data_IF_308689646786
#
_entry.id   IF_308689646786
#
_cell.length_a   1.000
_cell.length_b   1.000
_cell.length_c   1.000
_cell.angle_alpha   90.00
_cell.angle_beta   90.00
_cell.angle_gamma   90.00
#
_symmetry.space_group_name_H-M   'P 1'
#
loop_
_entity.id
_entity.type
_entity.pdbx_description
1 polymer ?
#
# COMPACT_ATOMS: atom_id res chain seq x y z
N UNK A 1 -14.68 13.98 7.91
CA UNK A 1 -15.49 13.66 6.82
C UNK A 1 -15.71 12.04 6.78
N UNK A 2 -16.89 11.74 6.95
CA UNK A 2 -17.78 10.51 7.96
C UNK A 2 -18.89 10.55 6.52
N UNK A 3 -18.99 10.77 5.66
CA UNK A 3 -20.08 10.46 4.90
C UNK A 3 -19.90 9.74 3.48
N UNK A 4 -18.73 9.44 3.23
CA UNK A 4 -18.59 8.58 1.77
C UNK A 4 -18.38 6.79 2.15
N UNK A 5 -17.95 6.88 3.62
CA UNK A 5 -17.86 5.44 4.22
C UNK A 5 -18.95 4.86 4.70
N UNK A 6 -19.97 5.54 5.07
CA UNK A 6 -21.25 5.52 5.85
C UNK A 6 -22.39 5.31 4.54
N UNK A 7 -21.84 5.90 3.17
CA UNK A 7 -22.85 5.88 2.17
C UNK A 7 -22.02 4.53 1.80
N UNK A 8 -20.89 4.11 1.54
CA UNK A 8 -20.65 3.19 0.92
C UNK A 8 -20.85 1.67 1.72
N UNK A 9 -21.12 1.63 3.00
CA UNK A 9 -21.24 0.33 4.17
C UNK A 9 -23.11 0.27 4.00
N UNK A 10 -24.11 1.44 3.75
CA UNK A 10 -25.27 1.38 3.41
C UNK A 10 -25.50 0.73 1.81
N UNK A 11 -24.63 1.45 1.06
CA UNK A 11 -25.02 0.66 -0.32
C UNK A 11 -24.20 -1.24 -0.36
N UNK A 12 -23.36 -1.75 0.55
CA UNK A 12 -23.10 -3.13 0.66
C UNK A 12 -24.02 -3.65 1.41
N UNK A 13 -24.65 -3.44 2.52
CA UNK A 13 -25.98 -3.67 3.24
C UNK A 13 -27.05 -4.12 2.01
N UNK A 14 -27.59 -3.04 1.40
CA UNK A 14 -28.50 -3.10 0.22
C UNK A 14 -28.35 -4.15 -0.65
N UNK A 15 -27.04 -3.89 -1.09
CA UNK A 15 -26.37 -5.24 -2.37
C UNK A 15 -26.63 -6.60 -1.26
N UNK A 16 -26.33 -6.72 -0.14
CA UNK A 16 -26.30 -8.04 0.34
C UNK A 16 -27.84 -8.52 0.48
N UNK A 17 -28.57 -7.56 1.06
CA UNK A 17 -29.84 -7.89 0.89
C UNK A 17 -30.83 -8.21 -0.20
N UNK A 18 -30.48 -7.65 -0.79
CA UNK A 18 -30.93 -7.93 -2.10
C UNK A 18 -30.68 -9.16 -2.82
N UNK A 19 -29.23 -9.71 -2.49
CA UNK A 19 -28.90 -10.89 -3.08
C UNK A 19 -29.79 -12.56 -1.95
N UNK A 20 -29.91 -11.97 -0.45
CA UNK A 20 -30.59 -12.84 0.64
C UNK A 20 -31.98 -12.99 0.02
N UNK A 21 -32.73 -11.85 -0.44
CA UNK A 21 -34.09 -11.66 -0.99
C UNK A 21 -33.94 -12.71 -2.35
N UNK A 22 -33.34 -12.47 -3.53
CA UNK A 22 -33.29 -12.57 -4.73
C UNK A 22 -33.09 -14.15 -4.19
N UNK A 23 -32.41 -15.08 -3.90
CA UNK A 23 -31.86 -16.54 -3.59
C UNK A 23 -33.01 -16.95 -2.73
N UNK A 24 -33.31 -16.59 -1.74
CA UNK A 24 -34.47 -17.10 -0.41
C UNK A 24 -35.59 -16.69 -0.82
N UNK A 25 -36.19 -15.80 -1.85
CA UNK A 25 -37.48 -15.64 -1.77
C UNK A 25 -38.13 -17.11 -3.11
N UNK A 26 -39.47 -17.27 -2.78
CA UNK A 26 -40.11 -18.28 -3.48
C UNK A 26 -40.58 -17.86 -4.80
N UNK A 27 -40.80 -16.50 -5.26
CA UNK A 27 -41.17 -15.86 -6.08
C UNK A 27 -40.16 -15.69 -6.89
N UNK A 28 -38.63 -16.13 -6.86
CA UNK A 28 -37.02 -16.11 -7.45
C UNK A 28 -36.55 -17.21 -7.56
N UNK A 29 -35.80 -17.56 -7.12
CA UNK A 29 -34.86 -18.13 -7.02
C UNK A 29 -35.25 -19.43 -5.86
N UNK A 30 -36.17 -19.05 -4.32
CA UNK A 30 -36.96 -20.15 -4.20
C UNK A 30 -36.07 -21.46 -3.39
N UNK A 31 -35.14 -20.89 -2.72
CA UNK A 31 -34.35 -22.18 -1.60
C UNK A 31 -34.62 -22.06 -0.50
N UNK A 32 -35.12 -23.19 -0.22
CA UNK A 32 -35.64 -23.27 1.42
C UNK A 32 -34.88 -24.03 2.23
N UNK A 33 -35.10 -23.14 3.22
CA UNK A 33 -34.30 -23.72 4.33
C UNK A 33 -34.28 -24.65 5.53
N UNK A 34 -36.19 -24.97 5.14
CA UNK A 34 -36.68 -25.93 6.00
C UNK A 34 -37.12 -27.25 5.04
N UNK A 35 -37.38 -27.04 4.19
CA UNK A 35 -38.69 -27.91 3.59
C UNK A 35 -37.95 -28.39 2.46
N UNK A 36 -36.48 -27.67 1.46
CA UNK A 36 -35.63 -28.50 0.77
C UNK A 36 -35.25 -29.34 0.63
N UNK A 37 -34.72 -30.38 -0.31
CA UNK A 37 -33.42 -31.75 -0.27
C UNK A 37 -32.10 -31.53 -0.09
N UNK A 38 -31.36 -31.89 0.77
CA UNK A 38 -30.08 -31.67 1.50
C UNK A 38 -29.34 -30.57 0.60
N UNK A 39 -29.36 -30.72 -0.86
CA UNK A 39 -28.41 -30.28 -1.50
C UNK A 39 -29.19 -28.36 -1.15
N UNK A 40 -30.33 -28.27 -1.67
CA UNK A 40 -30.81 -27.22 -1.56
C UNK A 40 -31.13 -26.56 -0.26
N UNK A 41 -30.52 -26.85 0.78
CA UNK A 41 -30.75 -26.42 2.38
C UNK A 41 -29.43 -25.71 2.54
N UNK A 42 -28.17 -26.90 1.74
CA UNK A 42 -27.03 -26.84 1.96
C UNK A 42 -26.40 -25.51 1.31
N UNK A 43 -27.05 -25.45 0.03
CA UNK A 43 -26.35 -23.80 -1.10
C UNK A 43 -27.37 -22.59 -0.47
N UNK A 44 -28.22 -23.02 0.51
CA UNK A 44 -29.47 -21.76 1.15
C UNK A 44 -28.52 -21.29 2.49
N UNK A 45 -28.17 -22.59 3.08
CA UNK A 45 -27.12 -22.21 4.34
C UNK A 45 -25.93 -21.56 3.69
N UNK A 46 -25.11 -22.08 2.94
CA UNK A 46 -24.15 -21.63 2.14
C UNK A 46 -24.01 -20.11 2.06
N UNK A 47 -24.99 -19.54 1.23
CA UNK A 47 -25.39 -18.56 0.70
C UNK A 47 -25.41 -17.30 2.07
N UNK A 48 -26.28 -17.88 2.83
CA UNK A 48 -26.68 -17.25 4.29
C UNK A 48 -25.07 -17.03 4.95
N UNK A 49 -24.05 -17.94 5.20
CA UNK A 49 -23.15 -17.96 6.08
C UNK A 49 -21.87 -16.73 5.08
N UNK A 50 -21.77 -16.61 3.64
CA UNK A 50 -21.09 -16.02 2.86
C UNK A 50 -21.22 -14.56 2.98
N UNK A 51 -22.64 -14.13 2.86
CA UNK A 51 -23.42 -12.77 3.07
C UNK A 51 -23.14 -12.14 4.27
N UNK A 52 -23.00 -13.12 5.48
CA UNK A 52 -23.02 -12.79 7.15
C UNK A 52 -20.95 -12.31 7.01
N UNK A 53 -20.38 -13.22 6.40
CA UNK A 53 -19.03 -12.56 6.09
C UNK A 53 -18.25 -11.86 5.09
N UNK A 54 -19.05 -11.84 3.96
CA UNK A 54 -19.41 -9.79 3.27
C UNK A 54 -19.02 -8.99 3.80
N UNK A 55 -20.48 -8.89 4.58
CA UNK A 55 -20.96 -7.48 5.75
C UNK A 55 -19.91 -7.52 6.75
N UNK A 56 -19.47 -8.57 7.38
CA UNK A 56 -18.34 -8.42 8.38
C UNK A 56 -16.79 -7.94 8.09
N UNK A 57 -16.25 -8.44 6.41
CA UNK A 57 -15.52 -7.96 6.21
C UNK A 57 -15.23 -6.53 5.46
N UNK A 58 -16.66 -6.09 5.10
CA UNK A 58 -16.44 -4.70 4.22
C UNK A 58 -17.02 -3.89 5.06
N UNK A 59 -17.36 -4.24 6.33
CA UNK A 59 -17.81 -3.14 7.79
C UNK A 59 -16.12 -2.52 8.26
N UNK A 60 -15.38 -3.94 8.41
CA UNK A 60 -14.02 -4.18 8.60
C UNK A 60 -13.04 -2.95 8.14
N UNK A 61 -13.28 -3.38 6.83
CA UNK A 61 -12.36 -2.47 6.19
C UNK A 61 -13.29 -1.18 6.12
N UNK A 62 -14.17 -0.58 5.94
CA UNK A 62 -15.00 1.11 5.42
C UNK A 62 -15.03 1.06 6.71
N UNK A 63 -14.69 0.56 8.17
CA UNK A 63 -15.09 1.46 9.39
C UNK A 63 -14.03 1.24 10.20
N UNK A 64 -13.30 0.45 10.59
CA UNK A 64 -12.26 -0.13 11.64
C UNK A 64 -10.55 -0.29 10.69
N UNK A 65 -11.08 -0.32 9.60
CA UNK A 65 -9.50 0.04 8.87
C UNK A 65 -9.18 1.53 8.26
N UNK A 66 -10.07 2.42 8.68
CA UNK A 66 -9.79 3.85 8.24
C UNK A 66 -8.63 4.49 8.70
N UNK A 67 -7.80 5.02 8.46
CA UNK A 67 -6.67 5.95 8.90
C UNK A 67 -7.53 6.81 9.48
N UNK A 68 -6.92 7.26 10.74
CA UNK A 68 -7.07 8.82 11.11
C UNK A 68 -6.84 9.59 9.82
N UNK A 69 -8.10 10.81 9.73
CA UNK A 69 -7.45 11.99 9.03
C UNK A 69 -6.28 12.10 8.90
N UNK A 70 -5.47 12.62 8.16
CA UNK A 70 -4.47 13.56 8.18
C UNK A 70 -4.52 14.70 8.56
N UNK A 71 -3.75 15.72 9.15
CA UNK A 71 -4.06 17.20 9.40
C UNK A 71 -3.92 18.04 8.13
N UNK A 72 -4.52 18.99 8.28
CA UNK A 72 -4.98 19.46 7.11
C UNK A 72 -3.49 20.35 6.40
N UNK A 73 -3.22 19.62 5.33
CA UNK A 73 -1.93 20.06 4.52
C UNK A 73 -1.60 21.04 4.21
N UNK A 74 -0.26 22.05 4.84
CA UNK A 74 0.15 23.23 4.59
C UNK A 74 0.26 23.60 3.04
N UNK A 75 0.45 24.50 2.69
CA UNK A 75 0.12 25.09 1.59
C UNK A 75 1.40 24.37 0.69
N UNK A 76 2.31 24.55 1.00
CA UNK A 76 3.52 23.36 0.20
C UNK A 76 3.26 21.62 -0.02
N UNK A 77 2.71 21.12 0.73
CA UNK A 77 2.03 19.59 0.69
C UNK A 77 0.58 19.43 -0.49
N UNK A 78 -0.08 20.54 -0.59
CA UNK A 78 -0.48 20.93 -1.01
C UNK A 78 -1.00 20.96 -2.78
N UNK A 79 0.26 21.57 -2.64
CA UNK A 79 0.43 21.77 -4.04
C UNK A 79 1.30 21.13 -5.00
N UNK A 80 1.80 19.93 -4.37
CA UNK A 80 2.60 18.60 -4.10
C UNK A 80 2.10 17.99 -5.05
N UNK A 81 1.57 17.66 -5.90
CA UNK A 81 0.80 16.37 -6.80
C UNK A 81 2.10 15.13 -7.57
N UNK A 82 2.95 15.85 -8.37
CA UNK A 82 3.77 14.47 -8.60
C UNK A 82 4.77 14.13 -7.20
N UNK A 83 5.77 13.29 -7.50
CA UNK A 83 6.66 13.02 -6.91
C UNK A 83 7.94 14.22 -6.56
N UNK A 84 8.30 14.62 -7.69
CA UNK A 84 8.90 15.67 -8.37
C UNK A 84 8.83 16.97 -7.65
N UNK A 85 7.34 16.88 -7.31
CA UNK A 85 7.04 18.51 -6.66
C UNK A 85 7.42 18.14 -5.17
N UNK A 86 6.72 17.09 -4.49
CA UNK A 86 7.07 16.46 -3.16
C UNK A 86 8.60 16.76 -3.04
N UNK A 87 9.13 16.21 -3.86
CA UNK A 87 11.05 16.43 -3.65
C UNK A 87 11.26 17.83 -3.46
N UNK A 88 10.81 18.64 -4.49
CA UNK A 88 10.92 20.03 -4.09
C UNK A 88 10.15 20.79 -2.97
N UNK A 89 8.98 20.41 -2.98
CA UNK A 89 8.54 21.06 -1.36
C UNK A 89 9.75 20.42 -0.26
N UNK A 90 9.48 19.33 0.22
CA UNK A 90 10.81 18.78 0.93
C UNK A 90 11.87 19.03 1.21
N UNK A 91 12.40 19.69 -0.19
CA UNK A 91 13.85 20.14 -0.09
C UNK A 91 13.91 21.65 0.30
N UNK A 92 13.03 22.21 0.48
CA UNK A 92 12.46 23.53 1.25
C UNK A 92 12.80 23.72 2.60
N UNK A 93 12.72 22.37 3.02
CA UNK A 93 13.17 22.10 4.30
C UNK A 93 14.74 22.33 4.70
N UNK A 94 15.67 21.72 4.01
CA UNK A 94 17.00 21.51 4.09
C UNK A 94 17.82 22.72 4.98
N UNK A 95 17.36 23.92 4.56
CA UNK A 95 17.97 24.87 5.68
C UNK A 95 16.96 24.89 7.13
N UNK A 96 16.26 24.21 7.44
CA UNK A 96 15.76 23.87 8.69
C UNK A 96 16.89 23.07 9.73
N UNK A 97 17.37 24.09 10.94
CA UNK A 97 18.16 23.40 11.62
C UNK A 97 17.58 22.24 12.36
N UNK A 98 18.89 20.89 12.85
CA UNK A 98 18.17 20.14 13.47
C UNK A 98 16.91 19.20 12.82
N UNK A 99 16.86 19.34 11.83
CA UNK A 99 15.86 18.17 10.60
C UNK A 99 16.75 17.92 9.66
N UNK A 100 17.97 18.74 9.21
CA UNK A 100 18.63 18.34 7.77
C UNK A 100 18.67 17.29 7.65
N UNK A 101 19.26 16.36 8.38
CA UNK A 101 19.91 14.92 7.98
C UNK A 101 18.23 14.15 7.89
N UNK A 102 17.09 14.33 8.33
CA UNK A 102 15.98 13.93 8.27
C UNK A 102 15.17 13.89 6.42
N UNK A 103 15.94 15.50 6.49
CA UNK A 103 15.23 15.98 5.19
C UNK A 103 16.17 15.23 3.84
N UNK A 104 17.34 15.48 4.06
CA UNK A 104 18.53 14.52 3.06
C UNK A 104 17.70 13.23 2.68
N UNK A 105 17.63 12.62 4.13
CA UNK A 105 17.65 10.61 4.35
C UNK A 105 15.89 10.90 3.34
N UNK A 106 15.02 11.64 3.42
CA UNK A 106 13.91 11.44 2.96
C UNK A 106 13.87 11.93 1.48
N UNK A 107 14.67 12.82 0.91
CA UNK A 107 14.86 12.53 -0.38
C UNK A 107 15.63 11.59 -1.18
N UNK A 108 16.73 10.95 -0.48
CA UNK A 108 17.50 9.98 -0.73
C UNK A 108 16.55 8.35 -1.26
N UNK A 109 15.69 8.41 0.02
CA UNK A 109 14.65 7.51 -0.01
C UNK A 109 13.13 7.68 -1.38
N UNK A 110 13.25 8.92 -1.37
CA UNK A 110 12.33 9.31 -2.77
C UNK A 110 13.02 8.51 -3.77
N UNK A 111 14.09 9.23 -4.11
CA UNK A 111 15.21 8.83 -5.34
C UNK A 111 15.11 7.68 -5.56
N UNK A 112 15.48 6.62 -4.42
CA UNK A 112 15.76 4.82 -4.45
C UNK A 112 14.45 4.79 -4.93
N UNK A 113 13.28 5.11 -4.27
CA UNK A 113 11.74 4.17 -4.67
C UNK A 113 11.51 4.81 -5.95
N UNK A 114 11.70 5.85 -6.56
CA UNK A 114 11.19 6.31 -7.64
C UNK A 114 11.99 5.06 -9.14
N UNK A 115 13.64 4.69 -8.81
CA UNK A 115 14.36 3.65 -9.56
C UNK A 115 14.07 2.49 -9.31
N UNK A 116 13.18 1.92 -7.85
CA UNK A 116 12.52 0.56 -7.60
C UNK A 116 11.73 0.58 -8.21
N UNK A 117 10.72 1.14 -8.55
CA UNK A 117 9.51 1.49 -8.73
C UNK A 117 9.15 1.23 -10.52
N UNK A 118 10.69 1.95 -11.03
CA UNK A 118 10.41 1.37 -12.81
C UNK A 118 10.89 0.49 -12.71
N UNK A 119 11.60 -0.17 -12.34
CA UNK A 119 12.84 -1.97 -12.26
C UNK A 119 11.55 -2.87 -11.61
N UNK A 120 10.76 -2.49 -10.94
CA UNK A 120 9.80 -3.78 -11.15
C UNK A 120 8.60 -4.00 -11.89
N UNK A 121 8.45 -2.66 -12.30
CA UNK A 121 7.21 -2.98 -13.24
C UNK A 121 8.14 -2.87 -14.73
N UNK A 122 9.28 -3.17 -14.90
CA UNK A 122 9.78 -3.42 -16.30
C UNK A 122 10.15 -4.50 -16.00
N UNK A 123 10.65 -5.78 -14.60
CA UNK A 123 10.35 -7.21 -14.79
C UNK A 123 9.05 -7.58 -14.42
N UNK A 124 8.35 -6.90 -13.70
CA UNK A 124 6.75 -7.47 -14.14
C UNK A 124 6.42 -7.55 -15.68
N UNK A 125 6.94 -6.60 -16.64
CA UNK A 125 5.81 -6.32 -17.96
C UNK A 125 6.97 -7.70 -18.55
N UNK A 126 8.38 -7.60 -18.07
CA UNK A 126 9.07 -9.02 -18.88
C UNK A 126 8.40 -10.74 -18.59
N UNK A 127 7.43 -10.30 -17.57
CA UNK A 127 7.19 -11.41 -17.11
C UNK A 127 5.78 -11.91 -17.77
N UNK A 128 4.82 -10.92 -17.23
CA UNK A 128 3.10 -11.32 -17.55
C UNK A 128 2.70 -10.21 -18.45
N UNK A 129 1.14 -10.70 -19.42
CA UNK A 129 1.27 -9.82 -20.14
C UNK A 129 -0.08 -8.81 -19.43
N UNK A 130 0.29 -7.39 -20.26
CA UNK A 130 -0.80 -6.43 -19.33
C UNK A 130 -2.23 -6.94 -18.95
N UNK A 131 -2.13 -7.60 -20.01
CA UNK A 131 -4.03 -8.27 -19.50
C UNK A 131 -4.19 -9.57 -18.54
N UNK A 132 -2.94 -9.91 -18.28
CA UNK A 132 -2.99 -10.91 -17.24
C UNK A 132 -3.96 -10.27 -15.99
N UNK A 133 -4.53 -11.31 -15.11
CA UNK A 133 -4.82 -11.06 -13.91
C UNK A 133 -3.98 -10.96 -13.06
N UNK A 134 -2.65 -11.66 -13.16
CA UNK A 134 -1.31 -11.31 -12.34
C UNK A 134 -0.46 -10.31 -12.20
N UNK A 135 -0.37 -9.93 -13.36
CA UNK A 135 0.03 -8.57 -13.91
C UNK A 135 -0.71 -7.32 -12.91
N UNK A 136 -1.65 -7.65 -13.33
CA UNK A 136 -2.65 -6.26 -12.70
C UNK A 136 -2.82 -6.51 -11.24
N UNK A 137 -2.68 -7.48 -10.70
CA UNK A 137 -2.97 -7.96 -9.17
C UNK A 137 -1.41 -7.19 -8.56
N UNK A 138 0.03 -7.79 -9.30
CA UNK A 138 1.09 -7.24 -9.09
C UNK A 138 1.39 -5.49 -9.06
N UNK A 139 0.19 -4.86 -10.00
CA UNK A 139 0.76 -3.48 -10.58
C UNK A 139 -0.09 -3.03 -9.62
N UNK A 140 -1.51 -3.56 -9.57
CA UNK A 140 -2.10 -2.55 -8.14
C UNK A 140 -1.42 -2.53 -6.30
N UNK A 141 -0.15 -3.72 -6.46
CA UNK A 141 0.16 -3.87 -4.95
C UNK A 141 1.03 -2.51 -4.81
N UNK A 142 1.82 -2.73 -6.04
CA UNK A 142 2.96 -1.71 -6.15
C UNK A 142 2.33 -0.22 -5.97
N UNK A 143 1.60 0.01 -6.73
CA UNK A 143 0.70 1.63 -7.03
C UNK A 143 0.47 1.85 -5.48
N UNK A 144 -0.09 0.83 -4.40
CA UNK A 144 -0.59 1.04 -3.45
C UNK A 144 0.74 1.49 -2.20
N UNK A 145 1.83 0.31 -2.49
CA UNK A 145 2.93 0.72 -1.82
C UNK A 145 3.74 2.48 -2.29
N UNK A 146 3.55 2.56 -3.36
CA UNK A 146 3.94 4.26 -3.77
C UNK A 146 2.91 4.65 -3.10
N UNK A 147 2.09 5.14 -3.33
CA UNK A 147 0.83 5.91 -2.35
C UNK A 147 0.81 5.96 -0.74
N UNK A 148 1.82 5.03 0.16
CA UNK A 148 2.12 5.01 0.97
C UNK A 148 3.33 5.29 1.52
N UNK A 149 4.04 5.01 0.88
CA UNK A 149 5.75 5.70 0.94
C UNK A 149 5.09 7.30 0.49
N UNK A 150 4.91 7.95 -0.66
CA UNK A 150 4.86 9.42 -0.63
C UNK A 150 3.29 9.76 0.25
N UNK A 151 2.80 8.95 0.70
CA UNK A 151 1.72 9.48 1.86
C UNK A 151 2.79 10.16 3.47
N UNK A 152 3.63 8.91 3.52
CA UNK A 152 4.75 9.37 4.59
C UNK A 152 5.76 10.60 4.67
N UNK A 153 5.72 10.50 3.38
CA UNK A 153 6.52 12.01 2.87
C UNK A 153 5.73 13.19 3.22
N UNK A 154 4.66 12.76 2.73
CA UNK A 154 3.66 14.26 3.18
C UNK A 154 3.28 14.20 4.67
N UNK A 155 3.50 13.19 5.36
CA UNK A 155 3.13 13.29 6.84
C UNK A 155 4.48 13.60 7.58
N UNK A 156 6.00 14.25 6.88
CA UNK A 156 7.14 14.32 7.39
C UNK A 156 6.87 16.11 6.96
N UNK A 157 6.84 16.09 6.05
CA UNK A 157 6.97 17.81 5.36
C UNK A 157 5.25 18.15 6.20
N UNK A 158 4.23 17.86 6.84
CA UNK A 158 3.56 18.38 7.57
C UNK A 158 3.92 18.84 8.76
N UNK A 159 4.83 17.34 9.67
CA UNK A 159 5.54 17.91 10.88
C UNK A 159 6.46 18.91 10.82
N UNK A 160 7.32 18.62 9.87
CA UNK A 160 8.57 20.17 9.08
C UNK A 160 7.59 21.48 9.46
N UNK A 161 6.58 21.58 8.85
CA UNK A 161 5.69 22.79 8.70
C UNK A 161 5.58 23.17 9.99
N UNK A 162 5.47 22.67 10.65
CA UNK A 162 4.45 23.10 12.24
C UNK A 162 6.00 23.12 13.16
N UNK A 163 7.05 22.28 12.79
CA UNK A 163 8.33 22.80 13.55
C UNK A 163 9.26 23.75 13.44
N UNK A 164 9.19 24.64 14.98
CA UNK A 164 10.18 25.87 14.84
C UNK A 164 11.51 25.61 15.11
N UNK A 165 12.66 25.06 14.35
CA UNK A 165 14.05 25.26 14.64
C UNK A 165 14.35 26.80 15.42
N UNK A 166 14.24 27.49 15.36
CA UNK A 166 14.12 28.83 15.64
C UNK A 166 13.85 28.94 17.50
N UNK A 167 12.64 28.45 17.28
CA UNK A 167 12.53 28.89 18.77
C UNK A 167 12.54 27.95 19.61
N UNK A 168 12.82 26.87 19.45
CA UNK A 168 13.89 25.71 20.05
C UNK A 168 14.92 26.01 20.92
N UNK A 169 15.90 25.96 19.42
CA UNK A 169 17.33 27.30 19.63
C UNK A 169 17.13 28.67 20.72
N UNK A 170 16.44 29.56 20.45
CA UNK A 170 15.95 30.67 21.42
C UNK A 170 15.75 30.15 22.91
N UNK A 171 15.26 29.02 22.79
CA UNK A 171 14.84 28.51 24.17
C UNK A 171 15.84 27.78 25.07
N UNK A 172 16.46 27.44 24.46
CA UNK A 172 18.08 26.52 25.05
C UNK A 172 18.95 27.58 25.07
N UNK A 173 19.19 28.35 24.40
CA UNK A 173 20.06 29.51 24.74
C UNK A 173 19.37 30.24 26.10
N UNK A 174 18.13 30.86 26.21
CA UNK A 174 17.56 31.34 27.36
C UNK A 174 17.49 30.64 28.70
N UNK A 175 17.41 29.53 28.57
CA UNK A 175 17.53 28.64 29.57
C UNK A 175 18.82 28.65 29.98
N UNK A 176 19.93 28.69 29.65
CA UNK A 176 21.21 28.85 29.74
C UNK A 176 22.05 30.85 30.52
N UNK A 177 20.36 30.92 30.89
CA UNK A 177 20.80 32.80 30.69
C UNK A 177 19.53 33.26 31.33
N UNK A 178 18.29 32.33 31.93
CA UNK A 178 17.63 32.96 32.04
C UNK A 178 16.87 31.61 33.18
N UNK A 179 15.92 32.46 34.44
CA UNK A 179 15.16 30.77 35.43
C UNK A 179 14.15 30.67 34.38
N UNK A 180 14.27 29.58 33.61
CA UNK A 180 12.86 29.12 33.39
C UNK A 180 12.81 27.69 34.13
N UNK A 181 10.93 27.50 34.26
CA UNK A 181 11.14 26.35 35.90
C UNK A 181 11.12 24.91 34.59
N UNK A 182 11.96 24.87 35.56
CA UNK A 182 12.53 22.92 35.44
C UNK A 182 11.14 22.33 34.51
N UNK A 183 10.26 22.34 35.22
CA UNK A 183 8.74 21.90 34.42
C UNK A 183 8.94 22.32 32.84
N UNK A 184 8.85 23.73 32.57
CA UNK A 184 8.65 24.05 31.25
C UNK A 184 10.00 23.33 29.90
N UNK A 185 11.06 23.73 30.94
CA UNK A 185 12.06 22.90 30.06
C UNK A 185 12.23 21.29 29.91
N UNK A 186 11.62 20.63 30.11
CA UNK A 186 11.15 19.14 30.29
C UNK A 186 10.40 19.32 29.37
N UNK A 187 9.13 19.29 29.15
CA UNK A 187 7.89 19.89 28.66
C UNK A 187 8.35 20.16 26.98
N UNK A 188 9.28 21.06 26.87
CA UNK A 188 9.34 21.91 25.57
C UNK A 188 10.82 20.70 24.80
N UNK A 189 11.53 20.02 25.89
CA UNK A 189 12.49 19.08 25.40
C UNK A 189 11.55 17.73 24.97
N UNK A 190 10.64 17.67 25.68
CA UNK A 190 10.06 16.52 25.68
C UNK A 190 9.31 16.30 23.77
N UNK A 191 9.00 17.60 23.74
CA UNK A 191 8.24 17.63 22.23
C UNK A 191 9.09 17.61 21.15
N UNK A 192 10.30 18.25 21.64
CA UNK A 192 11.44 18.44 20.25
C UNK A 192 11.92 17.02 19.98
N UNK A 193 11.64 16.52 20.95
CA UNK A 193 12.20 14.29 21.13
C UNK A 193 10.78 14.01 20.91
N UNK A 194 9.86 14.15 20.95
CA UNK A 194 8.71 13.82 20.01
C UNK A 194 8.70 14.04 18.98
N UNK A 195 8.85 15.05 17.88
CA UNK A 195 9.16 15.25 16.68
C UNK A 195 9.78 14.60 15.98
N UNK A 196 11.18 14.42 16.85
CA UNK A 196 12.12 13.48 15.73
C UNK A 196 11.77 11.72 16.14
N UNK A 197 11.56 11.77 16.74
CA UNK A 197 11.13 10.50 16.77
C UNK A 197 10.22 10.04 15.76
N UNK A 198 9.00 10.45 16.28
CA UNK A 198 7.80 10.69 15.14
C UNK A 198 8.27 10.76 13.71
N UNK A 199 9.31 11.43 13.16
CA UNK A 199 10.30 11.82 11.71
C UNK A 199 11.43 10.67 11.36
N UNK A 200 11.68 10.29 12.81
CA UNK A 200 12.84 9.18 12.37
C UNK A 200 11.91 7.80 12.07
N UNK A 201 10.40 7.65 13.16
CA UNK A 201 9.41 6.59 12.04
C UNK A 201 8.73 6.16 11.19
N UNK A 202 9.05 7.28 10.76
CA UNK A 202 8.77 7.53 9.33
C UNK A 202 9.33 7.47 8.31
N UNK A 203 10.38 7.78 8.40
CA UNK A 203 11.93 7.35 7.61
C UNK A 203 11.98 6.10 7.82
N UNK A 204 11.95 5.48 8.71
CA UNK A 204 12.11 4.36 8.76
C UNK A 204 11.36 2.87 8.43
N UNK A 205 9.64 3.23 8.51
CA UNK A 205 8.53 2.72 7.79
C UNK A 205 8.93 2.69 6.37
N UNK A 206 9.56 4.05 5.77
CA UNK A 206 9.90 4.20 4.43
C UNK A 206 10.51 3.16 4.02
N UNK A 207 12.08 3.09 4.47
CA UNK A 207 12.78 2.32 4.34
C UNK A 207 12.73 0.75 4.61
N UNK A 208 11.24 0.15 5.54
CA UNK A 208 10.91 -0.95 5.29
C UNK A 208 10.03 -1.40 3.84
N UNK A 209 9.07 -0.45 3.45
CA UNK A 209 8.84 -0.45 2.05
C UNK A 209 9.82 -0.43 1.43
N UNK A 210 10.93 0.14 0.95
CA UNK A 210 11.46 0.18 0.10
C UNK A 210 12.19 -0.91 0.02
N UNK A 211 12.47 -2.18 0.98
CA UNK A 211 13.33 -3.20 1.15
C UNK A 211 12.42 -4.50 0.82
N UNK A 212 10.97 -3.88 1.16
CA UNK A 212 9.88 -4.89 0.83
C UNK A 212 9.87 -4.67 -0.60
N UNK A 213 9.77 -3.91 -1.17
CA UNK A 213 9.92 -3.99 -2.65
C UNK A 213 11.22 -4.43 -3.66
N UNK A 214 11.84 -4.35 -3.22
CA UNK A 214 13.20 -5.09 -3.29
C UNK A 214 13.05 -6.30 -3.47
N UNK A 215 12.78 -6.79 -2.35
CA UNK A 215 12.43 -8.34 -2.18
C UNK A 215 11.40 -9.05 -3.06
N UNK A 216 9.89 -7.73 -3.23
CA UNK A 216 9.57 -8.33 -4.20
C UNK A 216 9.61 -8.67 -5.59
N UNK A 217 10.48 -7.95 -5.88
CA UNK A 217 11.40 -7.60 -7.44
C UNK A 217 12.21 -8.59 -7.92
N UNK A 218 12.66 -9.13 -6.56
CA UNK A 218 13.77 -10.31 -6.59
C UNK A 218 12.97 -11.77 -6.86
N UNK A 219 11.45 -11.47 -6.11
CA UNK A 219 10.67 -12.95 -6.05
C UNK A 219 10.31 -12.84 -7.53
N UNK A 220 9.85 -11.94 -7.93
CA UNK A 220 9.78 -11.67 -9.61
C UNK A 220 10.54 -12.29 -10.51
N UNK A 221 11.67 -11.41 -10.40
CA UNK A 221 12.77 -12.10 -11.23
C UNK A 221 13.12 -13.47 -11.33
N UNK A 222 13.10 -14.16 -9.99
CA UNK A 222 13.38 -15.46 -10.42
C UNK A 222 11.87 -16.53 -10.40
N UNK A 223 11.18 -15.94 -10.87
CA UNK A 223 10.28 -16.46 -11.61
C UNK A 223 10.70 -16.32 -12.73
N UNK A 224 11.13 -15.79 -13.44
CA UNK A 224 11.95 -15.48 -14.73
C UNK A 224 13.19 -16.42 -15.36
N UNK A 225 13.53 -17.20 -14.57
CA UNK A 225 14.47 -18.13 -14.05
C UNK A 225 13.87 -18.89 -13.98
N UNK A 226 13.15 -19.61 -15.24
CA UNK A 226 13.15 -21.08 -15.95
C UNK A 226 13.19 -22.02 -15.08
N UNK A 227 13.05 -22.38 -13.89
CA UNK A 227 13.34 -24.15 -13.24
C UNK A 227 14.26 -24.14 -14.03
N UNK A 228 15.50 -24.40 -14.97
CA UNK A 228 16.28 -25.46 -15.34
C UNK A 228 16.16 -26.78 -15.73
N UNK A 229 15.55 -27.54 -14.83
CA UNK A 229 14.97 -28.63 -14.42
C UNK A 229 13.94 -28.99 -15.48
N UNK A 230 13.45 -28.32 -15.93
CA UNK A 230 12.39 -28.87 -16.86
C UNK A 230 12.52 -28.44 -18.37
N UNK A 231 13.58 -28.04 -18.84
CA UNK A 231 13.13 -27.81 -20.17
C UNK A 231 13.24 -28.49 -20.97
N UNK A 232 12.82 -29.89 -20.75
CA UNK A 232 12.21 -30.86 -21.79
C UNK A 232 10.75 -31.14 -21.71
N UNK A 233 10.06 -30.74 -20.37
CA UNK A 233 8.42 -30.10 -20.38
C UNK A 233 7.97 -29.29 -21.35
N UNK A 234 9.35 -28.29 -21.74
CA UNK A 234 8.25 -26.76 -22.40
C UNK A 234 7.74 -27.64 -23.73
N UNK A 235 6.40 -27.16 -23.91
CA UNK A 235 5.76 -26.92 -25.40
C UNK A 235 6.30 -27.34 -26.42
N UNK A 236 7.71 -26.23 -26.71
CA UNK A 236 8.21 -25.85 -28.09
C UNK A 236 9.52 -26.82 -28.07
N UNK A 237 9.97 -26.94 -26.74
CA UNK A 237 10.99 -28.10 -26.77
C UNK A 237 10.16 -29.97 -27.31
N UNK A 238 9.22 -30.18 -26.48
CA UNK A 238 8.16 -31.56 -26.94
C UNK A 238 7.56 -31.48 -28.57
N UNK A 239 7.75 -30.35 -29.05
CA UNK A 239 7.32 -29.62 -30.65
C UNK A 239 8.72 -30.51 -31.46
N UNK A 240 9.90 -29.63 -31.22
CA UNK A 240 10.92 -29.82 -31.85
C UNK A 240 11.31 -31.43 -31.55
N UNK A 241 11.17 -31.93 -30.35
CA UNK A 241 11.67 -33.39 -30.56
C UNK A 241 10.79 -33.89 -31.56
N UNK A 242 9.62 -33.66 -31.35
CA UNK A 242 8.05 -34.64 -32.60
C UNK A 242 8.84 -34.48 -33.45
N UNK A 243 9.18 -32.98 -34.38
CA UNK A 243 10.23 -32.61 -35.74
C UNK A 243 10.99 -33.33 -35.88
N UNK A 244 11.61 -33.49 -34.93
CA UNK A 244 13.33 -34.35 -35.50
C UNK A 244 12.62 -35.72 -35.23
N UNK A 245 12.23 -36.47 -34.44
CA UNK A 245 11.09 -38.07 -34.45
C UNK A 245 11.30 -37.94 -36.32
N UNK A 246 9.88 -37.30 -36.79
CA UNK A 246 9.03 -37.36 -38.09
C UNK A 246 10.29 -37.16 -39.06
N UNK A 247 11.38 -36.25 -38.91
CA UNK A 247 12.41 -35.92 -39.98
C UNK A 247 13.26 -37.32 -39.97
N UNK A 248 13.51 -38.06 -39.07
CA UNK A 248 14.45 -38.97 -39.23
C UNK A 248 13.67 -40.46 -39.98
N UNK A 249 12.10 -40.50 -39.89
CA UNK A 249 10.87 -41.19 -41.07
C UNK A 249 11.66 -40.95 -42.34
N UNK A 250 11.80 -39.82 -42.61
CA UNK A 250 11.97 -39.75 -44.25
C UNK A 250 13.56 -39.91 -44.73
N UNK A 251 14.43 -40.63 -43.86
CA UNK A 251 15.29 -40.98 -44.17
C UNK A 251 15.76 -42.26 -45.03
N UNK A 252 14.06 -43.27 -44.88
CA UNK A 252 14.21 -44.50 -45.43
C UNK A 252 13.81 -44.12 -46.59
#
# INVERSE_FOLDING_TARGET
MGGSNKMKLAMLMLVVVAVCVITLSPGLLGLNLVSGGAFERAVAITVLVMCGLVLLYGAYQLVLKSPPPPPPPTEATRKAQTPEDLAAALAAYRSTDGVQQEVEHGLEQMKRMGQRSRSIREVLADRFEESELSYKKFMGVIIEVERLFYGNIRSIMNKLGVFDAADFRSFAKRHQKSSFSPRLVQEKTALYREYKTTLAAYLEANEEIVLKLDKLTLEIAKLSSMEYRDVDELPGMQEIDALIKQTKLYRE
#
